data_IF_758097421440
#
_entry.id   IF_758097421440
#
_cell.length_a   1.000
_cell.length_b   1.000
_cell.length_c   1.000
_cell.angle_alpha   90.00
_cell.angle_beta   90.00
_cell.angle_gamma   90.00
#
_symmetry.space_group_name_H-M   'P 1'
#
loop_
_entity.id
_entity.type
_entity.pdbx_description
1 polymer ?
#
# COMPACT_ATOMS: atom_id res chain seq x y z
N UNK A 1 -28.12 13.65 26.34
CA UNK A 1 -28.64 12.49 25.49
C UNK A 1 -26.87 12.16 25.63
N UNK A 2 -26.56 10.77 26.19
CA UNK A 2 -25.29 10.14 26.87
C UNK A 2 -24.63 10.05 25.83
N UNK A 3 -23.22 10.57 26.27
CA UNK A 3 -22.18 9.79 25.59
C UNK A 3 -21.15 8.81 26.26
N UNK A 4 -22.11 8.27 27.01
CA UNK A 4 -21.42 7.15 28.15
C UNK A 4 -21.69 5.94 27.69
N UNK A 5 -21.83 5.33 26.95
CA UNK A 5 -22.51 4.04 26.39
C UNK A 5 -21.47 3.10 25.17
N UNK A 6 -20.42 4.28 25.13
CA UNK A 6 -19.77 3.37 23.59
C UNK A 6 -18.17 2.18 24.31
N UNK A 7 -18.06 2.42 25.96
CA UNK A 7 -17.10 1.71 26.38
C UNK A 7 -17.60 0.72 26.81
N UNK A 8 -17.59 -0.33 26.31
CA UNK A 8 -18.19 -1.84 27.40
C UNK A 8 -18.31 -3.09 26.60
N UNK A 9 -17.73 -3.42 25.47
CA UNK A 9 -17.42 -4.28 24.53
C UNK A 9 -15.80 -5.21 24.07
N UNK A 10 -15.29 -5.18 24.86
CA UNK A 10 -13.68 -5.68 24.43
C UNK A 10 -13.10 -6.08 25.84
N UNK A 11 -13.63 -7.46 26.15
CA UNK A 11 -13.22 -8.66 26.77
C UNK A 11 -13.38 -10.10 26.78
N UNK A 12 -13.02 -10.97 25.78
CA UNK A 12 -12.88 -11.93 25.99
C UNK A 12 -12.80 -12.89 24.55
N UNK A 13 -11.68 -13.34 24.33
CA UNK A 13 -11.21 -14.91 23.86
C UNK A 13 -9.74 -14.56 23.95
N UNK A 14 -9.10 -15.37 25.00
CA UNK A 14 -8.16 -16.35 24.85
C UNK A 14 -8.32 -17.45 24.36
N UNK A 15 -7.30 -17.64 23.25
CA UNK A 15 -7.62 -19.11 22.51
C UNK A 15 -5.74 -19.38 22.97
N UNK A 16 -5.88 -20.52 23.86
CA UNK A 16 -4.31 -21.24 24.09
C UNK A 16 -4.16 -21.80 23.19
N UNK A 17 -3.16 -21.54 22.80
CA UNK A 17 -2.21 -22.44 21.53
C UNK A 17 -1.01 -23.07 21.93
N UNK A 18 -1.27 -24.86 22.35
CA UNK A 18 -0.57 -25.97 22.45
C UNK A 18 0.27 -26.28 21.91
N UNK A 19 1.89 -26.07 22.15
CA UNK A 19 2.85 -26.56 21.96
C UNK A 19 3.26 -28.35 21.60
N UNK A 20 3.20 -28.71 20.14
CA UNK A 20 3.70 -30.18 20.66
C UNK A 20 5.26 -29.93 19.85
N UNK A 21 5.91 -30.17 20.08
CA UNK A 21 7.20 -30.77 20.36
C UNK A 21 7.20 -32.40 19.56
N UNK A 22 8.48 -32.06 18.90
CA UNK A 22 8.48 -33.15 18.19
C UNK A 22 9.62 -33.55 17.26
N UNK A 23 10.82 -33.81 17.39
CA UNK A 23 12.19 -33.87 17.11
C UNK A 23 12.18 -35.59 16.42
N UNK A 24 13.04 -36.65 15.56
CA UNK A 24 14.28 -36.40 15.57
C UNK A 24 14.91 -35.89 13.97
N UNK A 25 16.37 -36.03 14.44
CA UNK A 25 17.45 -35.72 13.12
C UNK A 25 17.17 -37.31 11.89
N UNK A 26 17.57 -36.65 11.15
CA UNK A 26 18.19 -37.45 10.03
C UNK A 26 19.44 -37.04 9.29
N UNK A 27 20.28 -37.18 9.45
CA UNK A 27 21.39 -37.30 8.70
C UNK A 27 21.41 -38.56 7.25
N UNK A 28 22.12 -37.82 6.01
CA UNK A 28 22.53 -38.21 5.12
C UNK A 28 23.57 -37.66 4.17
N UNK A 29 24.93 -38.44 3.88
CA UNK A 29 25.72 -38.03 3.91
C UNK A 29 25.92 -37.25 2.46
N UNK A 30 27.19 -36.93 1.71
CA UNK A 30 27.41 -36.20 0.64
C UNK A 30 28.28 -37.20 -0.69
N UNK A 31 27.74 -36.98 -1.73
CA UNK A 31 28.61 -37.44 -2.33
C UNK A 31 27.95 -36.65 -4.44
N UNK A 32 28.84 -36.82 -5.24
CA UNK A 32 29.60 -35.31 -5.48
C UNK A 32 29.41 -35.42 -6.93
N UNK A 33 29.88 -34.31 -7.91
CA UNK A 33 30.06 -33.50 -9.06
C UNK A 33 29.41 -33.54 -9.67
N UNK A 34 28.75 -32.89 -10.67
CA UNK A 34 28.33 -32.32 -12.34
C UNK A 34 28.51 -31.49 -12.69
N UNK A 35 29.22 -30.85 -13.41
CA UNK A 35 29.04 -29.56 -14.59
C UNK A 35 28.63 -28.65 -14.61
N UNK A 36 29.27 -27.20 -14.27
CA UNK A 36 29.03 -25.99 -14.83
C UNK A 36 28.51 -25.74 -16.30
N UNK A 37 27.07 -26.04 -16.44
CA UNK A 37 27.43 -24.87 -18.37
C UNK A 37 27.34 -23.64 -17.94
N UNK A 38 28.27 -23.34 -18.39
CA UNK A 38 28.29 -21.78 -19.42
C UNK A 38 27.14 -21.34 -19.79
N UNK A 39 26.19 -20.65 -19.12
CA UNK A 39 25.49 -19.84 -20.08
C UNK A 39 25.27 -18.19 -19.92
N UNK A 40 25.17 -17.94 -21.06
CA UNK A 40 25.14 -16.82 -21.64
C UNK A 40 24.50 -15.04 -20.83
N UNK A 41 25.27 -14.30 -20.81
CA UNK A 41 24.37 -13.03 -20.29
C UNK A 41 23.66 -12.41 -21.15
N UNK A 42 22.58 -13.21 -21.17
CA UNK A 42 21.34 -12.37 -22.30
C UNK A 42 20.96 -10.91 -21.07
N UNK A 43 20.89 -9.71 -21.49
CA UNK A 43 20.26 -8.99 -20.90
C UNK A 43 19.26 -9.37 -20.96
N UNK A 44 18.44 -9.11 -19.75
CA UNK A 44 16.79 -8.50 -19.92
C UNK A 44 16.70 -7.38 -19.75
N UNK A 45 16.71 -6.86 -20.67
CA UNK A 45 16.61 -5.38 -20.32
C UNK A 45 14.62 -5.17 -20.49
N UNK A 46 14.17 -4.98 -18.84
CA UNK A 46 12.65 -4.47 -19.37
C UNK A 46 11.57 -4.97 -18.13
N UNK A 47 12.41 -5.46 -16.80
CA UNK A 47 11.43 -6.00 -15.91
C UNK A 47 11.56 -5.64 -14.39
N UNK A 48 12.77 -5.03 -14.23
CA UNK A 48 13.00 -4.05 -12.83
C UNK A 48 12.13 -3.05 -12.41
N UNK A 49 11.54 -2.91 -13.30
CA UNK A 49 10.79 -1.64 -12.54
C UNK A 49 9.39 -1.88 -11.41
N UNK A 50 8.50 -2.90 -12.16
CA UNK A 50 7.06 -3.30 -11.66
C UNK A 50 7.26 -4.18 -10.53
N UNK A 51 8.83 -4.17 -9.99
CA UNK A 51 8.86 -5.18 -9.42
C UNK A 51 9.55 -4.60 -7.60
N UNK A 52 9.73 -3.85 -7.81
CA UNK A 52 10.13 -3.16 -5.90
C UNK A 52 8.60 -2.77 -5.27
N UNK A 53 9.22 -3.27 -3.43
CA UNK A 53 7.85 -2.88 -3.05
C UNK A 53 7.07 -1.92 -2.91
N UNK A 54 7.98 -0.51 -2.84
CA UNK A 54 7.41 1.08 -3.02
C UNK A 54 5.75 0.33 -4.87
N UNK A 55 6.51 -0.12 -5.94
CA UNK A 55 6.08 -0.09 -7.14
C UNK A 55 4.52 -0.94 -6.59
N UNK A 56 4.95 -2.37 -5.79
CA UNK A 56 3.49 -2.84 -5.29
C UNK A 56 2.60 -2.07 -4.83
N UNK A 57 3.34 -1.65 -4.01
CA UNK A 57 2.12 -0.37 -3.30
C UNK A 57 1.30 0.49 -3.89
N UNK A 58 2.28 1.23 -5.16
CA UNK A 58 1.54 1.92 -6.00
C UNK A 58 0.46 1.37 -6.76
N UNK A 59 0.84 0.33 -7.36
CA UNK A 59 -0.50 -0.21 -8.19
C UNK A 59 -1.35 -0.62 -7.67
N UNK A 60 -1.31 -0.78 -6.10
CA UNK A 60 -2.48 -1.42 -5.07
C UNK A 60 -3.54 0.25 -5.00
N UNK A 61 -2.99 1.03 -4.87
CA UNK A 61 -3.41 2.47 -4.27
C UNK A 61 -4.28 2.49 -5.95
N UNK A 62 -3.37 2.85 -7.49
CA UNK A 62 -4.11 2.83 -8.60
C UNK A 62 -5.16 1.89 -8.86
N UNK A 63 -5.35 0.63 -8.57
CA UNK A 63 -6.29 -0.30 -9.22
C UNK A 63 -7.21 -0.13 -7.40
N UNK A 64 -7.29 0.90 -6.40
CA UNK A 64 -8.34 1.13 -5.67
C UNK A 64 -8.73 2.49 -6.54
N UNK A 65 -7.78 3.36 -6.71
CA UNK A 65 -8.33 4.41 -7.54
C UNK A 65 -9.43 4.34 -8.41
N UNK A 66 -9.10 3.42 -9.48
CA UNK A 66 -9.72 3.37 -10.53
C UNK A 66 -11.56 2.55 -10.08
N UNK A 67 -11.20 1.08 -9.10
CA UNK A 67 -12.69 0.76 -8.60
C UNK A 67 -13.44 2.23 -8.69
N UNK A 68 -12.50 3.16 -7.66
CA UNK A 68 -12.95 4.12 -6.72
C UNK A 68 -14.12 5.07 -7.62
N UNK A 69 -13.46 5.56 -9.14
CA UNK A 69 -13.58 6.16 -10.14
C UNK A 69 -14.61 5.93 -10.69
N UNK A 70 -15.33 4.18 -10.76
CA UNK A 70 -16.60 3.70 -10.98
C UNK A 70 -17.62 3.73 -10.03
N UNK A 71 -17.31 3.52 -9.01
CA UNK A 71 -18.04 3.49 -7.73
C UNK A 71 -18.36 4.45 -6.55
N UNK A 72 -18.04 5.77 -6.43
CA UNK A 72 -17.81 6.41 -5.24
C UNK A 72 -18.93 7.35 -5.73
N UNK A 73 -19.93 7.54 -6.69
CA UNK A 73 -21.11 7.97 -7.14
C UNK A 73 -22.67 6.96 -6.73
N UNK A 74 -22.35 5.90 -6.88
CA UNK A 74 -23.24 4.64 -6.67
C UNK A 74 -23.54 4.11 -5.32
N UNK A 75 -24.63 4.47 -4.57
CA UNK A 75 -24.86 4.41 -3.52
C UNK A 75 -24.93 2.44 -3.03
N UNK A 76 -25.08 1.59 -4.42
CA UNK A 76 -25.13 0.02 -4.16
C UNK A 76 -23.94 0.02 -3.97
N UNK A 77 -23.03 0.32 -4.60
CA UNK A 77 -21.32 0.17 -4.59
C UNK A 77 -20.78 0.50 -3.31
N UNK A 78 -21.35 1.24 -2.15
CA UNK A 78 -20.67 1.82 -1.17
C UNK A 78 -19.44 0.44 -0.76
N UNK A 79 -20.55 -0.61 -0.43
CA UNK A 79 -19.56 -1.50 0.33
C UNK A 79 -17.82 -1.89 -0.08
N UNK A 80 -18.16 -2.16 -1.44
CA UNK A 80 -17.27 -1.89 -2.29
C UNK A 80 -16.15 -0.79 -2.38
N UNK A 81 -16.52 0.28 -2.49
CA UNK A 81 -15.66 1.51 -2.16
C UNK A 81 -15.42 1.21 -0.64
N UNK A 82 -15.70 1.03 0.18
CA UNK A 82 -14.97 0.96 1.51
C UNK A 82 -14.31 -0.10 1.24
N UNK A 83 -14.08 -1.09 0.84
CA UNK A 83 -13.03 -2.15 0.94
C UNK A 83 -12.17 -1.79 -0.19
N UNK A 84 -12.06 -0.77 -0.56
CA UNK A 84 -10.74 -0.22 -1.63
C UNK A 84 -10.08 0.50 -1.38
N UNK A 85 -11.10 1.81 -0.42
CA UNK A 85 -10.82 3.05 0.67
C UNK A 85 -9.72 1.59 1.32
N UNK A 86 -10.24 0.83 2.28
CA UNK A 86 -9.14 -0.31 3.16
C UNK A 86 -7.68 -0.55 2.72
N UNK A 87 -8.00 -1.07 1.41
CA UNK A 87 -6.56 -1.83 0.36
C UNK A 87 -5.82 0.07 0.59
N UNK A 88 -5.92 1.18 -0.01
CA UNK A 88 -5.44 2.18 -0.55
C UNK A 88 -4.79 2.24 1.06
N UNK A 89 -5.99 2.95 1.88
CA UNK A 89 -4.83 3.12 3.03
C UNK A 89 -4.26 2.00 4.00
N UNK A 90 -3.98 0.87 3.80
CA UNK A 90 -2.96 -0.04 4.20
C UNK A 90 -1.69 0.41 3.42
N UNK A 91 -1.63 0.29 1.72
CA UNK A 91 -0.53 0.78 0.74
C UNK A 91 -0.10 2.10 1.17
N UNK A 92 -0.94 2.90 1.74
CA UNK A 92 -0.32 4.20 2.04
C UNK A 92 0.48 4.04 3.09
N UNK A 93 0.65 3.25 4.56
CA UNK A 93 0.88 3.06 5.27
C UNK A 93 2.14 2.45 5.18
N UNK A 94 1.91 0.94 4.30
CA UNK A 94 3.24 0.40 4.08
C UNK A 94 4.28 1.39 2.80
N UNK A 95 4.09 2.34 2.01
CA UNK A 95 4.35 3.41 1.15
C UNK A 95 5.33 4.58 1.61
N UNK A 96 5.01 4.72 2.81
CA UNK A 96 5.44 5.99 3.30
C UNK A 96 6.82 6.00 4.35
N UNK A 97 7.23 4.38 4.46
CA UNK A 97 8.29 4.13 4.60
C UNK A 97 9.43 3.31 4.16
N UNK A 98 8.83 3.50 2.57
CA UNK A 98 9.82 3.30 1.45
C UNK A 98 10.39 4.64 1.09
N UNK A 99 11.52 4.36 0.18
CA UNK A 99 12.11 5.44 -0.30
C UNK A 99 11.65 5.22 -2.17
N UNK A 100 11.59 6.61 -2.69
CA UNK A 100 10.88 6.65 -4.17
C UNK A 100 12.14 6.54 -4.73
N UNK A 101 11.89 6.08 -5.85
CA UNK A 101 12.98 5.49 -6.86
C UNK A 101 13.80 6.42 -7.68
N UNK A 102 13.22 7.86 -7.61
CA UNK A 102 14.19 8.96 -7.81
C UNK A 102 15.03 9.51 -6.65
N UNK A 103 14.88 8.84 -5.32
CA UNK A 103 15.94 9.42 -4.55
C UNK A 103 17.44 9.34 -4.79
N UNK A 104 18.05 8.73 -5.10
CA UNK A 104 19.33 8.29 -5.90
C UNK A 104 19.55 9.54 -6.92
N UNK A 105 18.50 9.87 -7.77
CA UNK A 105 18.95 11.06 -8.69
C UNK A 105 19.17 12.23 -8.36
N UNK A 106 18.46 12.33 -6.92
CA UNK A 106 18.49 13.85 -6.64
C UNK A 106 19.42 14.10 -5.88
N UNK A 107 20.33 15.35 -6.24
CA UNK A 107 21.64 15.80 -5.10
C UNK A 107 21.70 15.66 -3.73
N UNK A 108 23.18 15.16 -3.23
CA UNK A 108 23.26 14.64 -2.31
C UNK A 108 22.63 15.62 -1.06
N UNK A 109 22.56 16.85 -1.24
CA UNK A 109 22.16 17.88 0.07
C UNK A 109 20.83 18.13 -0.41
N UNK A 110 20.30 17.62 -1.06
CA UNK A 110 18.57 17.82 -1.36
C UNK A 110 17.94 16.36 -1.06
N UNK A 111 18.37 15.68 -1.28
CA UNK A 111 17.73 14.02 -1.17
C UNK A 111 16.73 13.74 0.17
N UNK A 112 17.54 14.14 1.18
CA UNK A 112 17.16 14.22 2.55
C UNK A 112 15.13 14.82 2.76
N UNK A 113 15.08 16.21 1.77
CA UNK A 113 14.00 16.92 1.50
C UNK A 113 13.22 16.29 0.39
N UNK A 114 13.77 15.97 -0.69
CA UNK A 114 12.54 14.78 -1.14
C UNK A 114 12.42 13.71 -0.43
N UNK A 115 13.03 13.26 0.47
CA UNK A 115 12.24 12.09 0.70
C UNK A 115 11.30 12.05 1.79
N UNK A 116 11.86 13.41 2.54
CA UNK A 116 10.58 13.65 3.45
C UNK A 116 9.55 14.46 2.82
N UNK A 117 9.35 15.09 1.65
CA UNK A 117 8.54 15.52 0.70
C UNK A 117 7.34 14.31 0.25
N UNK A 118 8.07 13.19 -0.24
CA UNK A 118 7.14 12.10 -0.05
C UNK A 118 6.66 11.56 0.76
N UNK A 119 7.39 11.68 1.80
CA UNK A 119 6.34 11.13 3.03
C UNK A 119 5.54 11.68 3.36
N UNK A 120 5.80 13.09 3.39
CA UNK A 120 4.37 13.88 3.60
C UNK A 120 2.90 14.21 2.67
N UNK A 121 3.66 13.72 1.19
CA UNK A 121 2.81 13.08 0.44
C UNK A 121 1.87 12.20 0.43
N UNK A 122 2.67 11.05 0.75
CA UNK A 122 1.89 10.10 0.94
C UNK A 122 0.68 9.77 2.57
N UNK A 123 1.62 10.53 3.18
CA UNK A 123 0.84 10.83 4.38
C UNK A 123 -0.65 11.70 4.37
N UNK A 124 -0.49 12.65 3.28
CA UNK A 124 -1.60 13.57 3.23
C UNK A 124 -2.90 12.60 1.65
N UNK A 125 -2.18 11.59 1.30
CA UNK A 125 -2.82 10.55 0.46
C UNK A 125 -3.68 10.07 1.79
N UNK A 126 -3.27 9.36 2.47
CA UNK A 126 -3.84 8.55 3.67
C UNK A 126 -4.76 9.32 4.63
N UNK A 127 -4.47 10.45 4.47
CA UNK A 127 -5.64 11.67 5.71
C UNK A 127 -7.04 11.58 4.26
N UNK A 128 -6.35 12.15 3.54
CA UNK A 128 -7.83 11.82 2.24
C UNK A 128 -8.49 10.67 2.07
N UNK A 129 -7.75 9.70 1.82
CA UNK A 129 -8.78 8.06 1.94
C UNK A 129 -9.30 7.89 2.91
N UNK A 130 -9.12 8.72 4.34
CA UNK A 130 -9.68 8.49 5.72
C UNK A 130 -10.99 9.58 5.57
N UNK A 131 -10.89 10.82 5.37
CA UNK A 131 -12.12 11.69 5.02
C UNK A 131 -13.12 10.95 3.70
N UNK A 132 -12.93 10.21 2.56
CA UNK A 132 -13.48 9.57 2.06
C UNK A 132 -14.06 8.51 2.39
N UNK A 133 -13.55 7.47 3.46
CA UNK A 133 -13.64 6.38 4.09
C UNK A 133 -14.98 6.98 5.32
N UNK A 134 -15.03 8.20 6.09
CA UNK A 134 -16.42 8.78 6.21
C UNK A 134 -16.79 9.33 5.87
N UNK A 135 -16.82 9.68 4.73
CA UNK A 135 -18.14 10.25 3.78
C UNK A 135 -18.77 9.12 2.91
N UNK A 136 -18.54 8.07 2.84
CA UNK A 136 -18.89 6.86 2.31
C UNK A 136 -19.99 6.14 3.41
N UNK A 137 -18.95 6.10 4.88
CA UNK A 137 -19.78 5.81 6.06
C UNK A 137 -21.01 6.38 6.61
N UNK A 138 -21.20 7.84 6.05
CA UNK A 138 -22.12 8.89 5.77
C UNK A 138 -23.52 8.76 5.05
N UNK A 139 -23.05 8.11 3.88
CA UNK A 139 -23.78 8.18 2.96
C UNK A 139 -23.82 9.57 2.32
N UNK A 140 -22.74 10.60 2.33
CA UNK A 140 -22.61 11.55 1.38
C UNK A 140 -21.97 11.40 -0.34
N UNK A 141 -22.25 11.23 -0.57
CA UNK A 141 -22.14 11.08 -1.75
C UNK A 141 -21.32 12.14 -2.70
N UNK A 142 -22.07 13.41 -2.38
CA UNK A 142 -21.34 14.69 -2.76
C UNK A 142 -19.81 14.82 -2.10
N UNK A 143 -20.03 14.65 -1.00
CA UNK A 143 -18.67 15.08 -0.74
C UNK A 143 -17.36 13.97 -1.19
N UNK A 144 -18.01 12.74 -1.21
CA UNK A 144 -17.55 11.36 -1.32
C UNK A 144 -16.60 11.83 -2.83
N UNK A 145 -17.52 12.38 -3.81
CA UNK A 145 -16.99 12.65 -4.72
C UNK A 145 -15.98 13.88 -5.14
N UNK A 146 -16.20 14.64 -4.26
CA UNK A 146 -15.52 15.76 -3.72
C UNK A 146 -13.59 15.29 -3.03
N UNK A 147 -13.95 14.60 -2.47
CA UNK A 147 -12.88 13.90 -2.12
C UNK A 147 -11.67 12.51 -2.81
N UNK A 148 -12.70 12.33 -3.82
CA UNK A 148 -12.17 11.58 -4.74
C UNK A 148 -11.46 12.16 -5.65
N UNK A 149 -12.32 13.26 -6.35
CA UNK A 149 -11.34 14.59 -6.87
C UNK A 149 -10.11 14.68 -6.74
N UNK A 150 -10.26 15.06 -5.06
CA UNK A 150 -9.11 15.85 -4.51
C UNK A 150 -7.66 14.43 -4.68
N UNK A 151 -8.21 13.20 -4.10
CA UNK A 151 -7.45 12.30 -3.89
C UNK A 151 -6.80 12.17 -6.08
N UNK A 152 -7.60 12.06 -7.01
CA UNK A 152 -7.23 12.10 -7.91
C UNK A 152 -6.07 13.62 -8.52
N UNK A 153 -6.11 14.52 -8.12
CA UNK A 153 -5.06 15.63 -8.36
C UNK A 153 -3.95 15.49 -7.73
N UNK A 154 -4.07 14.81 -6.28
CA UNK A 154 -2.89 14.43 -5.56
C UNK A 154 -2.20 13.14 -5.94
N UNK A 155 -3.01 12.08 -6.79
CA UNK A 155 -1.79 10.94 -7.40
C UNK A 155 -1.17 11.85 -8.66
N UNK A 156 -1.67 12.71 -9.77
CA UNK A 156 -1.03 13.37 -10.41
C UNK A 156 0.33 14.10 -10.32
N UNK A 157 -0.18 14.80 -8.77
CA UNK A 157 1.20 15.64 -8.31
C UNK A 157 2.03 14.65 -7.95
N UNK A 158 1.74 13.65 -6.98
CA UNK A 158 2.51 12.43 -6.65
C UNK A 158 3.49 12.05 -7.80
N UNK A 159 2.73 11.85 -8.96
CA UNK A 159 3.62 11.00 -10.16
C UNK A 159 4.55 12.04 -11.29
N UNK A 160 3.98 13.14 -11.19
CA UNK A 160 4.81 14.47 -11.78
C UNK A 160 6.24 14.86 -10.75
N UNK A 161 5.64 14.92 -9.81
CA UNK A 161 7.26 14.76 -8.79
C UNK A 161 8.12 13.74 -7.92
N UNK A 162 7.65 12.38 -8.31
CA UNK A 162 8.42 11.16 -7.54
C UNK A 162 8.63 10.36 -8.37
N UNK A 163 8.06 10.01 -9.46
CA UNK A 163 8.54 9.19 -10.57
C UNK A 163 8.99 9.87 -12.00
N UNK A 164 9.81 9.00 -12.60
CA UNK A 164 10.37 9.40 -14.07
C UNK A 164 9.94 9.20 -15.22
N UNK A 165 8.31 9.39 -15.03
CA UNK A 165 7.78 9.31 -16.73
C UNK A 165 6.95 10.62 -17.40
#
# INVERSE_FOLDING_TARGET
MDARRWIAILLASAVAVAFALGTPAQEAKPDPKQDAPKSGAEKKKGHDEADTPLAQQMERIDAAMQMLKRGVRDASKRDACLAEVANAQQACVASKLLTPKMAPTVPDGERAAFVRDYRKGVASLLIEFTNLEVALLDGDAEKSVAIYKKLEAMEDEGHNRFTNE
#
